data_IF_985700368855
#
_entry.id   IF_985700368855
#
_cell.length_a   1.000
_cell.length_b   1.000
_cell.length_c   1.000
_cell.angle_alpha   90.00
_cell.angle_beta   90.00
_cell.angle_gamma   90.00
#
_symmetry.space_group_name_H-M   'P 1'
#
loop_
_entity.id
_entity.type
_entity.pdbx_description
1 polymer ?
#
# COMPACT_ATOMS: atom_id res chain seq x y z
N UNK A 1 7.91 33.43 -1.70
CA UNK A 1 7.07 31.80 -1.48
C UNK A 1 6.90 31.49 -2.93
N UNK A 2 8.32 30.55 -3.58
CA UNK A 2 8.51 30.05 -5.10
C UNK A 2 7.37 28.69 -4.62
N UNK A 3 6.48 29.62 -6.12
CA UNK A 3 5.13 28.34 -6.32
C UNK A 3 5.65 27.72 -7.00
N UNK A 4 6.03 26.31 -6.98
CA UNK A 4 6.96 25.27 -7.72
C UNK A 4 5.79 24.42 -7.94
N UNK A 5 4.80 24.62 -9.29
CA UNK A 5 4.17 24.05 -9.88
C UNK A 5 4.90 23.28 -10.58
N UNK A 6 5.06 22.06 -9.50
CA UNK A 6 5.47 20.70 -10.06
C UNK A 6 4.48 19.61 -11.25
N UNK A 7 3.93 20.43 -11.98
CA UNK A 7 3.37 19.75 -13.17
C UNK A 7 4.78 18.71 -13.52
N UNK A 8 4.54 17.50 -12.71
CA UNK A 8 5.34 16.33 -13.18
C UNK A 8 5.94 16.37 -14.59
N UNK A 9 7.16 17.07 -14.48
CA UNK A 9 7.90 16.83 -15.84
C UNK A 9 8.52 15.72 -16.41
N UNK A 10 7.47 14.76 -16.18
CA UNK A 10 7.63 13.89 -17.15
C UNK A 10 5.72 13.52 -17.85
N UNK A 11 5.63 13.91 -18.49
CA UNK A 11 4.08 13.73 -19.11
C UNK A 11 3.58 11.98 -19.26
N UNK A 12 4.38 11.37 -18.40
CA UNK A 12 4.17 9.91 -18.88
C UNK A 12 4.23 9.40 -17.72
N UNK A 13 3.85 9.69 -16.42
CA UNK A 13 4.12 8.67 -15.09
C UNK A 13 2.66 8.51 -14.86
N UNK A 14 2.56 7.46 -14.55
CA UNK A 14 1.25 5.95 -14.06
C UNK A 14 1.36 6.06 -12.49
N UNK A 15 1.85 7.23 -11.65
CA UNK A 15 2.25 7.32 -9.89
C UNK A 15 0.98 6.68 -9.65
N UNK A 16 1.63 5.08 -9.20
CA UNK A 16 0.80 4.46 -8.48
C UNK A 16 0.98 4.92 -6.96
N UNK A 17 2.12 5.29 -6.61
CA UNK A 17 2.13 5.73 -5.20
C UNK A 17 3.17 6.53 -4.91
N UNK A 18 3.25 7.58 -3.82
CA UNK A 18 3.46 8.75 -3.28
C UNK A 18 3.95 8.33 -1.87
N UNK A 19 4.80 8.62 -1.37
CA UNK A 19 4.83 8.89 -0.13
C UNK A 19 6.04 9.55 0.31
N UNK A 20 5.85 10.15 1.72
CA UNK A 20 6.52 11.45 2.28
C UNK A 20 6.68 10.98 4.01
N UNK A 21 7.76 10.73 4.36
CA UNK A 21 8.19 11.09 5.96
C UNK A 21 9.30 9.96 5.91
N UNK A 22 9.40 8.72 6.70
CA UNK A 22 10.22 7.50 6.79
C UNK A 22 10.03 6.56 5.76
N UNK A 23 9.04 6.14 5.53
CA UNK A 23 9.03 5.40 4.35
C UNK A 23 10.12 5.90 3.11
N UNK A 24 9.67 7.37 2.74
CA UNK A 24 10.38 7.90 1.79
C UNK A 24 11.72 7.99 2.08
N UNK A 25 12.11 8.26 3.14
CA UNK A 25 13.53 8.30 3.83
C UNK A 25 14.47 7.15 3.37
N UNK A 26 13.26 5.60 3.72
CA UNK A 26 14.43 4.46 4.13
C UNK A 26 14.79 4.17 2.47
N UNK A 27 13.47 4.70 1.83
CA UNK A 27 13.72 4.86 0.10
C UNK A 27 15.31 5.30 -0.42
N UNK A 28 15.40 6.52 0.01
CA UNK A 28 16.35 7.17 -0.59
C UNK A 28 17.54 6.72 0.35
N UNK A 29 17.78 6.66 1.33
CA UNK A 29 19.30 5.75 2.11
C UNK A 29 19.43 4.60 1.33
N UNK A 30 18.31 3.62 0.81
CA UNK A 30 18.71 2.80 -0.22
C UNK A 30 19.38 2.94 -1.49
N UNK A 31 18.39 4.32 -1.89
CA UNK A 31 19.14 5.02 -2.93
C UNK A 31 20.39 5.03 -3.01
N UNK A 32 20.37 5.95 -2.30
CA UNK A 32 21.79 6.58 -2.05
C UNK A 32 22.96 5.20 -1.75
N UNK A 33 22.70 3.92 -1.02
CA UNK A 33 23.86 3.17 -0.74
C UNK A 33 23.60 2.51 -1.95
N UNK A 34 22.40 2.20 -3.20
CA UNK A 34 22.78 1.66 -4.54
C UNK A 34 24.11 2.26 -5.02
N UNK A 35 23.65 3.81 -4.89
CA UNK A 35 24.67 4.33 -5.85
C UNK A 35 26.14 4.35 -5.54
N UNK A 36 26.43 4.39 -4.20
CA UNK A 36 27.51 4.71 -3.61
C UNK A 36 28.42 3.04 -3.69
N UNK A 37 27.22 2.25 -3.98
CA UNK A 37 28.08 0.28 -3.57
C UNK A 37 26.83 -0.52 -4.56
N UNK A 38 27.14 -0.21 -5.75
CA UNK A 38 26.32 -1.15 -6.72
C UNK A 38 26.59 -2.71 -6.41
N UNK A 39 27.91 -3.18 -5.80
CA UNK A 39 28.58 -4.33 -6.07
C UNK A 39 27.42 -5.07 -4.85
N UNK A 40 26.71 -4.32 -3.76
CA UNK A 40 26.01 -5.01 -2.60
C UNK A 40 24.71 -5.26 -3.16
N UNK A 41 24.07 -4.86 -4.01
CA UNK A 41 22.73 -5.15 -4.36
C UNK A 41 22.84 -6.17 -5.80
N UNK A 42 23.26 -7.08 -5.71
CA UNK A 42 23.80 -7.77 -7.20
C UNK A 42 22.83 -9.01 -6.86
N UNK A 43 21.84 -9.25 -6.06
CA UNK A 43 20.59 -10.11 -5.67
C UNK A 43 19.32 -9.62 -4.91
N UNK A 44 18.24 -9.93 -5.57
CA UNK A 44 16.70 -9.25 -4.72
C UNK A 44 17.03 -10.24 -3.14
N UNK A 45 17.65 -11.11 -2.94
CA UNK A 45 17.65 -11.57 -1.31
C UNK A 45 18.26 -10.48 -0.89
N UNK A 46 19.40 -9.92 -0.88
CA UNK A 46 20.35 -9.20 -0.54
C UNK A 46 19.58 -7.94 -0.50
N UNK A 47 18.77 -7.61 -1.72
CA UNK A 47 18.55 -6.21 -1.79
C UNK A 47 17.34 -5.61 -0.26
N UNK A 48 16.60 -7.13 -0.15
CA UNK A 48 15.76 -7.16 0.99
C UNK A 48 16.74 -7.31 2.34
N UNK A 49 17.48 -7.37 2.76
CA UNK A 49 17.87 -7.78 3.68
C UNK A 49 18.25 -5.85 3.65
N UNK A 50 18.85 -5.45 2.91
CA UNK A 50 19.97 -4.57 3.09
C UNK A 50 18.27 -3.16 3.19
N UNK A 51 17.12 -3.68 2.62
CA UNK A 51 16.08 -2.80 2.80
C UNK A 51 15.64 -3.03 4.48
N UNK A 52 15.28 -4.15 5.11
CA UNK A 52 15.18 -4.50 6.48
C UNK A 52 16.06 -4.05 7.27
N UNK A 53 17.32 -3.63 6.98
CA UNK A 53 18.43 -3.21 7.51
C UNK A 53 18.15 -1.46 7.97
N UNK A 54 17.93 -1.05 6.55
CA UNK A 54 17.58 0.52 6.86
C UNK A 54 16.33 0.83 7.64
N UNK A 55 15.64 0.14 7.43
CA UNK A 55 14.10 0.24 7.78
C UNK A 55 14.57 0.04 9.63
N UNK A 56 15.01 -0.89 10.18
CA UNK A 56 15.12 -1.22 11.43
C UNK A 56 16.09 0.24 12.09
N UNK A 57 17.28 0.51 11.16
CA UNK A 57 17.32 1.75 12.07
C UNK A 57 16.53 3.40 11.90
N UNK A 58 16.07 3.23 10.85
CA UNK A 58 14.88 4.28 10.96
C UNK A 58 13.71 3.97 12.32
N UNK A 59 13.74 2.79 12.76
CA UNK A 59 12.64 2.84 14.05
C UNK A 59 13.39 3.40 15.06
N UNK A 60 14.04 3.21 15.48
CA UNK A 60 15.36 4.61 16.55
C UNK A 60 15.20 6.02 16.27
N UNK A 61 15.16 6.14 14.98
CA UNK A 61 15.19 7.50 14.56
C UNK A 61 13.91 8.33 14.99
N UNK A 62 14.23 9.39 15.88
CA UNK A 62 13.43 9.98 16.05
C UNK A 62 12.75 11.42 15.20
N UNK A 63 13.72 11.28 14.36
CA UNK A 63 13.40 12.79 12.86
C UNK A 63 12.20 13.14 12.32
N UNK A 64 10.81 12.44 12.93
CA UNK A 64 9.90 12.31 12.20
C UNK A 64 8.77 12.48 13.31
N UNK A 65 9.22 13.01 14.38
CA UNK A 65 8.35 13.02 15.52
C UNK A 65 7.50 14.46 15.79
N UNK A 66 8.35 15.64 15.01
CA UNK A 66 7.52 16.49 14.62
C UNK A 66 6.87 16.87 13.15
N UNK A 67 6.28 15.85 12.56
CA UNK A 67 6.14 15.61 11.25
C UNK A 67 4.64 16.38 11.31
N UNK A 68 3.37 16.26 12.37
CA UNK A 68 2.33 16.33 12.38
C UNK A 68 1.98 18.33 12.25
N UNK A 69 3.18 18.98 12.54
CA UNK A 69 3.20 20.08 12.40
C UNK A 69 4.43 20.64 11.49
N UNK A 70 4.98 20.01 10.83
CA UNK A 70 5.38 20.18 9.79
C UNK A 70 4.58 20.08 8.05
N UNK A 71 3.61 19.32 8.50
CA UNK A 71 2.81 19.16 6.86
C UNK A 71 1.54 19.21 7.31
N UNK A 72 0.73 20.30 6.07
CA UNK A 72 -0.39 20.36 6.71
C UNK A 72 -1.40 19.47 4.63
N UNK A 73 -2.43 19.19 5.05
CA UNK A 73 -2.96 18.19 3.88
C UNK A 73 -4.51 18.27 3.81
N UNK A 74 -4.27 19.37 2.34
CA UNK A 74 -5.88 19.60 1.91
C UNK A 74 -6.36 18.37 0.98
N UNK A 75 -7.83 18.07 1.31
CA UNK A 75 -8.54 17.03 0.10
C UNK A 75 -9.85 17.74 -0.34
N UNK A 76 -9.58 18.10 -1.55
CA UNK A 76 -11.05 18.71 -2.35
C UNK A 76 -11.07 20.10 -1.43
N UNK A 77 -10.31 20.39 -1.54
CA UNK A 77 -10.33 22.37 -0.47
C UNK A 77 -10.73 21.84 0.62
N UNK A 78 -10.98 21.14 1.36
CA UNK A 78 -10.87 20.90 3.27
C UNK A 78 -9.52 20.15 3.58
N UNK A 79 -9.33 21.37 4.55
CA UNK A 79 -8.07 20.55 5.42
C UNK A 79 -8.39 19.10 6.29
N UNK A 80 -7.35 18.18 6.43
CA UNK A 80 -7.54 17.27 6.79
C UNK A 80 -6.08 16.87 8.05
N UNK A 81 -6.86 16.48 9.48
CA UNK A 81 -5.74 17.07 10.22
C UNK A 81 -5.19 15.75 10.14
N UNK A 82 -3.59 15.66 10.37
CA UNK A 82 -2.63 14.58 10.20
C UNK A 82 -2.54 14.02 11.73
N UNK A 83 -2.76 12.58 12.28
CA UNK A 83 -2.77 12.59 13.83
C UNK A 83 -1.70 13.12 14.43
N UNK A 84 -1.37 13.49 15.84
CA UNK A 84 -0.19 13.87 16.43
C UNK A 84 0.84 12.26 16.40
N UNK A 85 0.58 11.42 16.57
CA UNK A 85 1.33 10.21 15.85
C UNK A 85 1.54 9.89 14.46
N UNK A 86 1.36 10.96 13.69
CA UNK A 86 1.57 9.88 12.05
C UNK A 86 2.56 10.53 11.72
N UNK A 87 3.83 10.15 11.26
CA UNK A 87 5.08 9.87 11.04
C UNK A 87 5.61 9.75 9.82
N UNK A 88 4.23 9.39 8.86
CA UNK A 88 4.84 8.90 7.27
C UNK A 88 2.82 8.93 6.85
N UNK A 89 2.81 9.98 5.87
CA UNK A 89 2.02 10.01 4.97
C UNK A 89 2.27 9.84 3.89
N UNK A 90 1.02 8.72 3.30
CA UNK A 90 1.19 7.70 2.27
C UNK A 90 0.03 8.26 1.21
N UNK A 91 0.21 8.27 -0.06
CA UNK A 91 -1.08 9.21 -0.95
C UNK A 91 -1.04 7.77 -2.32
N UNK A 92 -1.94 7.36 -2.73
CA UNK A 92 -1.85 5.71 -3.14
C UNK A 92 -2.90 6.32 -4.25
N UNK A 93 -3.11 5.79 -5.23
CA UNK A 93 -3.98 5.47 -6.80
C UNK A 93 -4.18 3.51 -6.88
N UNK A 94 -4.45 2.91 -5.95
CA UNK A 94 -4.88 1.76 -6.23
C UNK A 94 -5.16 0.49 -5.24
N UNK A 95 -6.72 0.19 -5.68
CA UNK A 95 -6.66 -1.48 -5.67
C UNK A 95 -6.00 -2.44 -6.46
N UNK A 96 -4.84 -3.23 -5.92
CA UNK A 96 -4.18 -4.11 -6.66
C UNK A 96 -4.49 -5.49 -6.01
N UNK A 97 -5.37 -6.36 -6.78
CA UNK A 97 -6.36 -7.34 -6.61
C UNK A 97 -4.66 -8.25 -6.51
N UNK A 98 -4.95 -9.55 -5.52
CA UNK A 98 -4.26 -10.03 -4.74
C UNK A 98 -3.42 -11.20 -6.25
N UNK A 99 -4.06 -11.74 -7.47
CA UNK A 99 -3.68 -12.04 -8.73
C UNK A 99 -2.53 -11.75 -9.64
N UNK A 100 -2.78 -10.56 -9.70
CA UNK A 100 -0.87 -9.80 -10.35
C UNK A 100 0.39 -10.31 -9.71
N UNK A 101 0.36 -10.45 -8.03
CA UNK A 101 1.61 -11.13 -7.39
C UNK A 101 1.82 -12.49 -6.98
N UNK A 102 1.69 -13.58 -7.82
CA UNK A 102 2.05 -14.81 -8.02
C UNK A 102 3.86 -14.96 -7.96
N UNK A 103 4.16 -13.45 -8.19
CA UNK A 103 5.88 -13.81 -8.29
C UNK A 103 6.32 -13.89 -6.49
N UNK A 104 7.13 -14.69 -6.53
CA UNK A 104 8.16 -14.75 -5.25
C UNK A 104 8.64 -13.84 -4.77
N UNK A 105 8.50 -12.91 -4.47
CA UNK A 105 8.27 -11.82 -3.71
C UNK A 105 7.82 -11.09 -2.12
N UNK A 106 8.00 -11.78 -1.52
CA UNK A 106 7.75 -11.88 -0.20
C UNK A 106 7.44 -9.81 0.44
N UNK A 107 8.18 -8.93 0.18
CA UNK A 107 8.10 -8.03 0.47
C UNK A 107 6.93 -7.02 -0.24
N UNK A 108 6.03 -7.68 -0.94
CA UNK A 108 5.08 -6.57 -2.01
C UNK A 108 3.65 -7.22 -0.93
N UNK A 109 3.56 -9.04 -0.62
CA UNK A 109 2.83 -9.27 0.38
C UNK A 109 1.81 -8.79 1.19
N UNK A 110 2.53 -7.56 1.95
CA UNK A 110 1.63 -6.79 3.09
C UNK A 110 0.69 -6.07 2.56
N UNK A 111 1.02 -5.58 1.58
CA UNK A 111 0.06 -4.14 1.63
C UNK A 111 -1.98 -4.10 1.02
N UNK A 112 -2.50 -5.70 0.83
CA UNK A 112 -3.61 -5.58 0.83
C UNK A 112 -4.62 -5.49 1.91
N UNK A 113 -3.76 -6.25 3.21
CA UNK A 113 -4.42 -6.20 4.40
C UNK A 113 -4.56 -5.03 5.40
N UNK A 114 -3.72 -3.76 5.01
CA UNK A 114 -3.96 -2.43 5.30
C UNK A 114 -5.04 -1.64 5.49
N UNK A 115 -6.10 -1.88 4.67
CA UNK A 115 -7.42 -1.17 4.67
C UNK A 115 -8.34 -2.31 4.14
N UNK A 116 -8.47 -3.45 4.80
CA UNK A 116 -9.48 -4.60 4.65
C UNK A 116 -10.57 -4.01 5.71
N UNK A 117 -11.99 -3.02 4.85
CA UNK A 117 -13.37 -2.69 5.92
C UNK A 117 -14.07 -4.44 5.98
N UNK A 118 -13.07 -4.92 6.93
CA UNK A 118 -13.87 -6.03 8.14
C UNK A 118 -14.34 -5.73 9.24
N UNK A 119 -13.87 -4.23 9.46
CA UNK A 119 -14.56 -3.50 10.79
C UNK A 119 -15.76 -2.66 10.22
N UNK A 120 -16.74 -2.91 10.48
CA UNK A 120 -18.30 -2.37 10.23
C UNK A 120 -18.41 -0.94 10.71
N UNK A 121 -17.19 -0.47 11.49
CA UNK A 121 -17.91 0.81 12.37
C UNK A 121 -17.40 2.33 12.51
N UNK A 122 -16.48 2.21 11.66
CA UNK A 122 -15.48 3.75 11.71
C UNK A 122 -15.01 4.84 10.57
N UNK A 123 -15.07 4.32 9.23
CA UNK A 123 -14.86 4.48 8.18
C UNK A 123 -16.15 5.22 7.01
N UNK A 124 -16.50 6.66 6.94
CA UNK A 124 -17.47 7.00 6.11
C UNK A 124 -17.31 6.89 4.60
N UNK A 125 -15.78 6.05 4.29
CA UNK A 125 -14.95 6.25 3.07
C UNK A 125 -15.60 5.14 1.88
N UNK A 126 -15.65 5.38 0.54
CA UNK A 126 -16.30 4.56 -0.61
C UNK A 126 -14.89 3.83 -0.59
N UNK A 127 -15.19 2.22 -0.91
CA UNK A 127 -14.14 1.41 -1.25
C UNK A 127 -13.45 2.21 -2.46
N UNK A 128 -12.32 1.56 -2.15
CA UNK A 128 -11.05 2.05 -3.05
C UNK A 128 -11.22 1.59 -4.52
N UNK A 129 -11.00 2.13 -5.51
CA UNK A 129 -11.02 1.94 -7.01
C UNK A 129 -9.67 2.63 -7.74
N UNK A 130 -9.41 1.88 -8.65
CA UNK A 130 -8.98 2.98 -9.56
C UNK A 130 -9.51 3.44 -10.49
N UNK A 131 -11.14 3.18 -11.11
CA UNK A 131 -11.98 3.88 -11.66
C UNK A 131 -12.47 4.63 -11.48
N UNK A 132 -12.73 5.51 -10.20
CA UNK A 132 -13.59 6.34 -9.64
C UNK A 132 -12.36 7.56 -9.53
N UNK A 133 -11.52 7.49 -9.87
CA UNK A 133 -10.57 9.06 -9.81
C UNK A 133 -10.59 9.33 -8.50
N UNK A 134 -10.45 8.60 -7.59
CA UNK A 134 -10.39 9.10 -6.16
C UNK A 134 -8.92 8.62 -5.80
N UNK A 135 -8.59 9.60 -4.85
CA UNK A 135 -6.98 9.57 -4.53
C UNK A 135 -7.12 9.15 -2.85
N UNK A 136 -6.50 7.89 -2.11
CA UNK A 136 -6.72 7.69 -1.20
C UNK A 136 -5.59 8.63 -0.29
N UNK A 137 -5.93 9.26 0.93
CA UNK A 137 -4.66 9.77 2.11
C UNK A 137 -4.78 8.88 2.68
N UNK A 138 -3.69 8.25 3.55
CA UNK A 138 -3.57 7.29 4.55
C UNK A 138 -2.51 7.88 5.51
N UNK A 139 -2.62 7.86 7.18
CA UNK A 139 -1.67 8.11 7.77
C UNK A 139 -0.68 6.59 8.60
N UNK A 140 0.47 6.38 9.04
CA UNK A 140 0.99 5.73 9.22
C UNK A 140 1.91 6.31 10.39
N UNK A 141 1.87 5.55 11.98
CA UNK A 141 2.46 6.02 12.98
C UNK A 141 4.01 5.21 13.11
N UNK A 142 4.52 6.01 12.07
CA UNK A 142 6.19 5.82 12.40
C UNK A 142 6.74 4.31 12.02
N UNK A 143 7.76 4.31 11.74
CA UNK A 143 8.13 2.82 11.13
C UNK A 143 7.84 1.55 11.78
N UNK A 144 8.15 1.52 13.49
CA UNK A 144 7.44 0.46 13.91
C UNK A 144 5.96 -0.30 13.09
N UNK A 145 5.00 0.77 13.15
CA UNK A 145 4.12 0.49 12.74
C UNK A 145 3.94 0.12 11.29
N UNK A 146 4.26 0.86 10.63
CA UNK A 146 4.72 0.63 8.94
C UNK A 146 5.46 -1.00 8.81
N UNK A 147 6.46 -1.36 9.97
CA UNK A 147 6.83 -2.83 10.22
C UNK A 147 5.50 -3.94 10.21
N UNK A 148 5.14 -3.23 10.90
CA UNK A 148 3.50 -3.96 11.40
C UNK A 148 2.77 -4.52 10.33
N UNK A 149 2.63 -3.45 9.31
CA UNK A 149 2.05 -3.15 8.70
C UNK A 149 1.95 -4.45 7.12
N UNK A 150 3.25 -4.04 6.75
CA UNK A 150 4.28 -5.06 5.79
C UNK A 150 3.89 -6.57 6.44
N UNK A 151 3.91 -7.04 7.72
CA UNK A 151 3.43 -8.19 7.93
C UNK A 151 2.22 -8.38 8.63
N UNK A 152 0.98 -7.55 8.24
CA UNK A 152 -0.03 -7.93 8.01
C UNK A 152 -0.68 -8.10 9.95
N UNK A 153 0.28 -7.61 10.50
CA UNK A 153 -0.53 -7.19 12.25
C UNK A 153 -0.39 -5.99 12.95
N UNK A 154 -1.11 -5.01 11.63
CA UNK A 154 -1.54 -3.69 11.91
C UNK A 154 -2.20 -3.34 10.59
N UNK A 155 -2.84 -1.72 10.68
CA UNK A 155 -3.69 -1.53 9.52
C UNK A 155 -3.58 0.40 9.46
N UNK A 156 -3.10 0.81 8.02
CA UNK A 156 -2.89 2.09 8.20
C UNK A 156 -4.14 2.78 8.48
N UNK A 157 -4.36 3.93 9.21
CA UNK A 157 -5.16 5.13 8.98
C UNK A 157 -5.76 6.00 7.71
N UNK A 158 -6.73 5.47 7.54
CA UNK A 158 -7.20 6.43 6.51
C UNK A 158 -7.77 7.98 6.75
N UNK A 159 -7.16 9.28 6.20
CA UNK A 159 -7.56 10.23 6.36
C UNK A 159 -8.64 10.74 5.90
N UNK A 160 -8.52 10.75 4.13
CA UNK A 160 -9.60 11.40 3.36
C UNK A 160 -9.28 10.65 2.59
N UNK A 161 -10.35 10.71 1.09
CA UNK A 161 -10.34 10.24 0.16
C UNK A 161 -11.09 11.44 -1.05
N UNK A 162 -10.36 11.79 -2.50
CA UNK A 162 -10.72 12.44 -2.34
C UNK A 162 -10.11 13.02 -4.00
N UNK A 163 -10.53 13.67 -5.39
CA UNK A 163 -9.99 13.97 -6.34
C UNK A 163 -8.52 14.67 -6.47
N UNK A 164 -8.51 15.79 -5.55
CA UNK A 164 -7.22 16.82 -5.57
C UNK A 164 -6.73 16.72 -4.05
N UNK A 165 -5.14 16.40 -4.16
CA UNK A 165 -4.55 16.33 -2.61
C UNK A 165 -3.82 17.36 -3.18
N UNK A 166 -3.84 18.45 -1.66
CA UNK A 166 -2.47 19.59 -1.86
C UNK A 166 -2.00 18.79 -0.61
N UNK A 167 -0.85 19.01 -0.64
CA UNK A 167 0.10 18.81 0.26
C UNK A 167 1.29 19.96 0.74
N UNK A 168 1.22 20.59 1.90
CA UNK A 168 2.20 21.84 2.12
C UNK A 168 3.28 21.51 3.20
N UNK A 169 4.51 21.40 2.75
CA UNK A 169 5.50 21.44 3.20
C UNK A 169 6.31 22.47 3.81
N UNK A 170 6.22 22.46 5.33
CA UNK A 170 6.79 23.64 6.24
C UNK A 170 8.17 23.21 6.41
N UNK A 171 8.83 22.15 6.22
CA UNK A 171 10.04 21.62 6.14
C UNK A 171 10.59 20.54 5.40
N UNK A 172 12.28 20.84 5.20
CA UNK A 172 12.49 19.32 4.40
C UNK A 172 12.10 18.05 4.64
N UNK A 173 11.76 17.76 3.57
CA UNK A 173 11.17 15.99 3.53
C UNK A 173 12.07 15.52 2.44
N UNK A 174 12.13 13.82 2.85
CA UNK A 174 12.33 12.97 1.73
C UNK A 174 11.05 12.65 1.15
N UNK A 175 10.71 12.55 -0.39
CA UNK A 175 9.60 12.38 -0.77
C UNK A 175 9.93 11.22 -1.82
N UNK A 176 8.94 10.15 -2.09
CA UNK A 176 9.07 9.19 -3.05
C UNK A 176 7.87 9.32 -3.76
N UNK A 177 7.99 9.65 -5.12
CA UNK A 177 7.37 9.05 -6.40
C UNK A 177 7.79 7.73 -6.93
N UNK A 178 6.71 7.36 -7.31
CA UNK A 178 6.77 6.08 -7.85
C UNK A 178 8.20 5.36 -8.26
N UNK A 179 8.52 4.75 -7.13
CA UNK A 179 9.71 4.34 -7.19
C UNK A 179 11.08 5.21 -7.10
N UNK A 180 10.91 6.29 -7.06
CA UNK A 180 12.27 7.55 -7.15
C UNK A 180 12.10 7.96 -6.16
N UNK A 181 12.87 8.24 -5.13
CA UNK A 181 13.29 8.76 -3.80
C UNK A 181 13.80 10.61 -4.13
N UNK A 182 13.77 11.62 -3.37
CA UNK A 182 14.61 12.85 -4.00
C UNK A 182 14.87 13.24 -1.79
N UNK A 183 15.28 14.28 -1.67
CA UNK A 183 15.15 14.91 -0.65
C UNK A 183 14.76 16.80 -0.90
N UNK A 184 14.05 16.86 -0.61
CA UNK A 184 13.20 18.13 -0.68
C UNK A 184 13.13 19.08 0.27
N UNK A 185 14.67 19.85 -0.05
CA UNK A 185 15.37 20.59 0.68
C UNK A 185 14.18 21.92 1.27
N UNK A 186 13.14 22.61 -0.09
CA UNK A 186 12.48 23.93 0.21
C UNK A 186 11.32 23.82 0.40
N UNK A 187 10.74 24.66 1.43
CA UNK A 187 9.20 24.67 1.22
C UNK A 187 8.82 24.52 -0.16
N UNK A 188 7.50 23.78 -0.23
CA UNK A 188 7.11 23.49 -1.26
C UNK A 188 5.12 23.20 -1.08
N UNK A 189 4.44 23.25 -2.17
CA UNK A 189 3.17 23.05 -1.70
C UNK A 189 2.96 21.66 -3.45
N UNK A 190 2.81 20.44 -3.21
CA UNK A 190 2.48 19.48 -3.90
C UNK A 190 0.91 19.45 -4.36
N UNK A 191 0.68 19.54 -5.11
CA UNK A 191 -0.40 18.84 -5.98
C UNK A 191 -0.27 17.77 -6.55
N UNK A 192 -1.65 17.11 -6.44
CA UNK A 192 -1.79 15.71 -6.80
C UNK A 192 -3.12 15.46 -7.09
N UNK A 193 -3.28 15.28 -8.24
CA UNK A 193 -4.60 15.00 -9.22
C UNK A 193 -4.67 14.21 -10.60
N UNK A 194 -5.80 13.18 -10.69
CA UNK A 194 -5.90 12.62 -12.08
C UNK A 194 -5.66 13.43 -12.87
N UNK A 195 -4.60 13.27 -13.86
CA UNK A 195 -4.53 13.69 -14.88
C UNK A 195 -4.18 13.34 -16.07
N UNK A 196 -4.79 11.95 -16.49
CA UNK A 196 -4.81 10.47 -17.45
C UNK A 196 -5.31 9.71 -17.22
N UNK A 197 -5.99 8.81 -18.31
CA UNK A 197 -6.27 7.32 -17.77
C UNK A 197 -5.76 6.71 -19.32
N UNK A 198 -5.09 5.71 -19.08
CA UNK A 198 -4.66 4.41 -19.93
C UNK A 198 -5.28 3.15 -19.57
N UNK A 199 -5.41 1.98 -20.65
CA UNK A 199 -5.70 1.06 -20.37
C UNK A 199 -4.75 0.23 -19.93
N UNK A 200 -5.03 -0.91 -19.03
CA UNK A 200 -4.10 -1.45 -18.48
C UNK A 200 -4.55 -2.91 -18.72
N UNK A 201 -3.61 -3.89 -19.03
CA UNK A 201 -3.46 -5.48 -19.04
C UNK A 201 -3.54 -5.68 -17.79
N UNK A 202 -4.82 -6.25 -17.07
CA UNK A 202 -5.27 -6.86 -15.70
C UNK A 202 -5.43 -8.27 -16.34
N UNK A 203 -4.46 -8.96 -14.95
CA UNK A 203 -4.54 -10.47 -15.39
C UNK A 203 -6.25 -10.74 -14.74
N UNK A 204 -6.56 -11.62 -15.37
CA UNK A 204 -8.17 -12.19 -15.42
C UNK A 204 -7.65 -12.96 -13.80
N UNK A 205 -8.50 -12.53 -12.91
CA UNK A 205 -8.27 -13.27 -11.89
C UNK A 205 -8.59 -14.14 -12.24
N UNK A 206 -8.10 -15.69 -12.46
CA UNK A 206 -8.83 -17.06 -12.05
C UNK A 206 -9.32 -16.72 -10.36
N UNK A 207 -10.22 -16.72 -10.47
CA UNK A 207 -10.67 -17.56 -8.46
C UNK A 207 -9.48 -18.01 -8.79
N UNK A 208 -9.08 -18.53 -7.11
CA UNK A 208 -8.37 -19.53 -7.18
C UNK A 208 -9.05 -20.78 -6.75
N UNK A 209 -9.26 -21.22 -7.66
CA UNK A 209 -9.88 -23.09 -7.88
C UNK A 209 -9.69 -23.53 -6.24
N UNK A 210 -8.75 -23.07 -5.78
CA UNK A 210 -8.48 -23.51 -4.16
C UNK A 210 -9.46 -22.88 -3.48
N UNK A 211 -9.61 -21.13 -3.43
CA UNK A 211 -10.73 -20.82 -2.73
C UNK A 211 -12.05 -21.09 -2.91
N UNK A 212 -12.69 -21.27 -3.83
CA UNK A 212 -14.21 -21.88 -4.22
C UNK A 212 -14.22 -23.45 -4.21
N UNK A 213 -12.67 -24.15 -3.55
CA UNK A 213 -13.06 -25.56 -3.20
C UNK A 213 -12.66 -25.43 -1.84
N UNK A 214 -12.21 -24.68 -1.34
CA UNK A 214 -12.28 -24.67 0.48
C UNK A 214 -13.40 -24.20 0.90
N UNK A 215 -14.22 -23.23 0.52
CA UNK A 215 -15.72 -22.72 0.97
C UNK A 215 -16.28 -24.17 0.28
N UNK A 216 -16.92 -24.66 -0.41
CA UNK A 216 -17.21 -25.92 -1.01
C UNK A 216 -16.55 -27.21 0.22
N UNK A 217 -15.54 -27.55 0.47
CA UNK A 217 -15.50 -28.27 1.17
C UNK A 217 -15.92 -27.96 2.88
N UNK A 218 -15.96 -26.57 3.04
CA UNK A 218 -16.31 -26.11 4.83
C UNK A 218 -17.89 -26.42 4.59
N UNK A 219 -19.01 -26.19 3.37
CA UNK A 219 -19.86 -26.58 3.07
C UNK A 219 -20.32 -28.21 3.15
N UNK A 220 -19.72 -28.42 2.64
CA UNK A 220 -19.68 -30.64 2.48
C UNK A 220 -18.90 -30.55 4.47
N UNK A 221 -18.19 -29.97 4.82
CA UNK A 221 -17.93 -30.61 5.86
C UNK A 221 -18.91 -30.42 7.32
N UNK A 222 -19.83 -28.91 6.96
CA UNK A 222 -20.65 -28.61 7.55
C UNK A 222 -22.54 -29.43 7.63
N UNK A 223 -22.23 -29.73 6.17
CA UNK A 223 -23.49 -30.54 5.50
C UNK A 223 -23.51 -32.42 6.41
N UNK A 224 -21.87 -32.40 6.32
CA UNK A 224 -21.89 -34.14 7.27
C UNK A 224 -22.28 -34.02 8.72
N UNK A 225 -21.51 -32.83 9.30
CA UNK A 225 -21.64 -32.41 11.14
C UNK A 225 -23.35 -32.41 11.34
N UNK A 226 -24.17 -31.61 10.31
CA UNK A 226 -25.52 -31.48 10.57
C UNK A 226 -26.67 -32.19 10.03
N UNK A 227 -25.57 -33.58 9.46
CA UNK A 227 -26.63 -34.82 9.41
C UNK A 227 -27.05 -34.82 7.66
N UNK A 228 -27.23 -33.90 7.37
CA UNK A 228 -27.51 -33.26 5.76
C UNK A 228 -27.40 -34.14 5.19
N UNK A 229 -25.74 -34.75 4.49
CA UNK A 229 -25.61 -35.92 4.06
C UNK A 229 -24.56 -36.61 4.75
N UNK A 230 -24.47 -37.80 4.09
CA UNK A 230 -23.49 -39.07 4.94
C UNK A 230 -21.95 -38.70 4.31
N UNK A 231 -21.26 -39.27 5.27
CA UNK A 231 -19.87 -39.41 4.72
C UNK A 231 -19.32 -40.24 3.72
N UNK A 232 -19.95 -40.87 3.04
CA UNK A 232 -20.08 -41.76 1.55
C UNK A 232 -20.62 -40.59 0.77
N UNK A 233 -21.04 -39.70 1.08
CA UNK A 233 -21.65 -39.11 -0.11
C UNK A 233 -20.73 -37.79 -0.31
N UNK A 234 -20.44 -37.24 1.05
CA UNK A 234 -19.51 -36.45 1.16
C UNK A 234 -18.28 -36.41 0.29
N UNK A 235 -17.51 -37.90 0.53
CA UNK A 235 -16.29 -38.58 -0.51
C UNK A 235 -16.54 -38.66 -1.50
N UNK A 236 -17.86 -38.79 -2.42
CA UNK A 236 -18.32 -38.64 -3.39
C UNK A 236 -18.43 -37.71 -4.27
N UNK A 237 -18.73 -36.43 -3.69
CA UNK A 237 -18.80 -35.29 -3.68
C UNK A 237 -17.64 -34.82 -4.03
N UNK A 238 -16.65 -34.66 -3.30
CA UNK A 238 -15.16 -34.21 -3.26
C UNK A 238 -14.92 -34.82 -4.12
N UNK A 239 -14.60 -36.23 -4.27
CA UNK A 239 -13.94 -37.11 -5.57
C UNK A 239 -14.28 -36.54 -6.77
N UNK A 240 -15.60 -36.30 -7.07
CA UNK A 240 -16.26 -35.44 -8.26
C UNK A 240 -15.95 -34.21 -8.86
N UNK A 241 -15.57 -33.31 -7.56
CA UNK A 241 -15.36 -31.89 -7.85
C UNK A 241 -13.68 -32.01 -8.31
N UNK A 242 -12.78 -33.05 -7.57
CA UNK A 242 -11.52 -33.28 -7.89
C UNK A 242 -11.16 -33.46 -9.26
N UNK A 243 -11.82 -34.34 -9.43
CA UNK A 243 -12.02 -34.71 -11.48
C UNK A 243 -12.43 -33.18 -12.20
N UNK A 244 -13.22 -32.39 -11.97
CA UNK A 244 -13.61 -31.30 -12.37
C UNK A 244 -12.61 -30.44 -12.21
N UNK A 245 -12.28 -29.70 -11.38
CA UNK A 245 -11.17 -28.95 -10.86
C UNK A 245 -9.78 -29.20 -11.88
N UNK A 246 -9.78 -30.37 -12.40
CA UNK A 246 -8.24 -30.75 -12.98
C UNK A 246 -8.40 -30.64 -14.59
#
# INVERSE_FOLDING_TARGET
MQLYSYALWKPTLACIVSGIGCDAKVALDIHNLREENPEKFYNQFMNKVLYAREGAKNIMDRTFADFPWQVRVEVDGVEVEVPEGGQVLKFWIWEIPFSVLNCKIPALHGWRRLVANEDENYDNFDPQSMHDKMLEVVSISGTWHLGKLQVGLSRARRLAQGQSIKIHLFAPFPIQIDGEPWFQEQLCTLTISHHGQAFMLKRVSEEPLGHAAAIITDVLENAETNHIISASQKRTLLQEMALKLS
#
